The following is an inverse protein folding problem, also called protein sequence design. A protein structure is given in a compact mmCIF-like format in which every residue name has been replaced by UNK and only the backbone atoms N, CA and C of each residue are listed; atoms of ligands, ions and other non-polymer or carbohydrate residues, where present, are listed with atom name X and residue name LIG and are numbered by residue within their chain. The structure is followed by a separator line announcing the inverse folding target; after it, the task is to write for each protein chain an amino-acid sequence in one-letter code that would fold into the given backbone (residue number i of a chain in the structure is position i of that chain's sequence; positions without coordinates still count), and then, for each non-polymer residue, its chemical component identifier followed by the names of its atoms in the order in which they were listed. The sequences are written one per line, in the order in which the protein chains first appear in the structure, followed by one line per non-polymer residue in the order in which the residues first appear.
data_IF_733951866690
#
_entry.id   IF_733951866690
#
_cell.length_a   1.000
_cell.length_b   1.000
_cell.length_c   1.000
_cell.angle_alpha   90.00
_cell.angle_beta   90.00
_cell.angle_gamma   90.00
#
_symmetry.space_group_name_H-M   'P 1'
#
loop_
_entity.id
_entity.type
_entity.pdbx_description
1 polymer ?
#
# COMPACT_ATOMS: atom_id res chain seq x y z
N UNK A 1 9.58 20.01 6.84
CA UNK A 1 10.05 19.08 5.71
C UNK A 1 9.38 17.63 6.03
N UNK A 2 9.05 17.22 7.09
CA UNK A 2 7.84 17.49 7.59
C UNK A 2 6.34 17.55 7.03
N UNK A 3 6.49 17.38 5.90
CA UNK A 3 5.28 18.68 4.79
C UNK A 3 4.14 17.35 4.51
N UNK A 4 4.58 15.69 4.13
CA UNK A 4 3.48 14.79 3.94
C UNK A 4 2.83 14.34 5.08
N UNK A 5 3.58 13.85 6.04
CA UNK A 5 3.31 13.38 7.13
C UNK A 5 2.35 14.79 7.91
N UNK A 6 2.84 15.66 8.09
CA UNK A 6 2.08 16.83 8.43
C UNK A 6 1.01 16.90 7.58
N UNK A 7 0.38 16.45 5.98
CA UNK A 7 -0.52 16.74 5.37
C UNK A 7 -1.93 15.72 5.97
N UNK A 8 -1.29 14.56 6.32
CA UNK A 8 -2.07 13.61 6.11
C UNK A 8 -2.68 13.86 7.62
N UNK A 9 -1.89 13.94 9.15
CA UNK A 9 -2.42 14.32 10.30
C UNK A 9 -3.20 15.40 10.01
N UNK A 10 -3.09 16.36 9.45
CA UNK A 10 -3.78 17.54 9.00
C UNK A 10 -4.84 17.92 8.79
N UNK A 11 -5.02 16.48 7.28
CA UNK A 11 -6.74 16.43 6.85
C UNK A 11 -6.98 15.35 7.70
N UNK A 12 -6.46 14.42 8.41
CA UNK A 12 -7.05 13.20 9.44
C UNK A 12 -7.73 14.43 10.70
N UNK A 13 -7.32 15.33 10.98
CA UNK A 13 -7.41 16.48 12.00
C UNK A 13 -8.72 16.93 11.62
N UNK A 14 -8.58 17.76 10.57
CA UNK A 14 -9.93 18.60 9.92
C UNK A 14 -11.10 17.95 9.31
N UNK A 15 -10.46 16.30 9.28
CA UNK A 15 -12.16 15.72 8.69
C UNK A 15 -12.76 14.79 10.09
N UNK A 16 -12.41 15.38 11.30
CA UNK A 16 -13.19 15.20 12.48
C UNK A 16 -14.30 16.30 12.19
N UNK A 17 -13.88 17.64 11.97
CA UNK A 17 -14.43 19.08 12.14
C UNK A 17 -15.32 19.26 10.76
N UNK A 18 -15.03 19.08 9.79
CA UNK A 18 -15.31 19.43 8.37
C UNK A 18 -15.47 17.67 7.83
N UNK A 19 -16.92 17.82 7.41
CA UNK A 19 -17.81 16.57 6.91
C UNK A 19 -17.15 16.63 5.13
N UNK A 20 -17.09 17.96 4.53
CA UNK A 20 -16.43 17.44 3.27
C UNK A 20 -14.75 17.12 3.54
N UNK A 21 -14.10 17.38 3.94
CA UNK A 21 -13.05 17.23 4.19
C UNK A 21 -13.00 15.60 4.84
N UNK A 22 -13.87 15.31 5.35
CA UNK A 22 -14.48 13.75 6.03
C UNK A 22 -14.49 12.73 4.43
N UNK A 23 -15.55 12.83 3.67
CA UNK A 23 -16.10 12.89 2.67
C UNK A 23 -14.92 13.01 1.76
N UNK A 24 -13.91 13.88 1.41
CA UNK A 24 -12.93 13.44 0.74
C UNK A 24 -11.55 12.51 0.89
N UNK A 25 -11.37 12.66 2.29
CA UNK A 25 -10.76 11.72 2.75
C UNK A 25 -10.81 10.35 2.36
N UNK A 26 -12.37 10.03 3.24
CA UNK A 26 -12.88 8.80 2.74
C UNK A 26 -12.87 8.44 1.29
N UNK A 27 -13.31 9.24 0.31
CA UNK A 27 -13.26 8.70 -1.30
C UNK A 27 -11.41 8.14 -1.59
N UNK A 28 -10.46 9.45 -1.17
CA UNK A 28 -8.96 8.74 -1.35
C UNK A 28 -9.08 7.53 -1.12
N UNK A 29 -9.04 7.03 0.46
CA UNK A 29 -8.71 6.11 0.95
C UNK A 29 -9.24 4.86 -0.07
N UNK A 30 -11.19 4.88 -0.28
CA UNK A 30 -11.88 4.19 -0.67
C UNK A 30 -10.46 3.39 -2.22
N UNK A 31 -10.48 4.48 -3.27
CA UNK A 31 -9.96 4.77 -4.11
C UNK A 31 -8.47 3.93 -4.13
N UNK A 32 -7.97 4.59 -3.26
CA UNK A 32 -6.36 3.88 -2.63
C UNK A 32 -6.90 2.31 -3.09
N UNK A 33 -7.77 1.64 -1.85
CA UNK A 33 -8.14 0.62 -1.88
C UNK A 33 -8.49 -0.42 -2.81
N UNK A 34 -9.32 0.20 -3.51
CA UNK A 34 -9.94 -0.15 -5.24
C UNK A 34 -8.51 -0.49 -6.04
N UNK A 35 -7.88 0.54 -5.68
CA UNK A 35 -6.68 0.36 -6.69
C UNK A 35 -5.53 -0.88 -6.70
N UNK A 36 -5.54 -0.86 -5.66
CA UNK A 36 -4.64 -2.09 -4.88
C UNK A 36 -5.24 -3.77 -4.92
N UNK A 37 -6.58 -3.58 -4.71
CA UNK A 37 -7.36 -4.79 -5.36
C UNK A 37 -7.44 -5.11 -6.33
N UNK A 38 -7.09 -4.25 -7.39
CA UNK A 38 -7.16 -4.55 -9.00
C UNK A 38 -5.61 -4.79 -9.20
N UNK A 39 -4.54 -4.16 -8.62
CA UNK A 39 -3.18 -4.10 -8.85
C UNK A 39 -2.97 -6.08 -8.34
N UNK A 40 -3.73 -6.67 -6.98
CA UNK A 40 -3.50 -8.47 -6.97
C UNK A 40 -4.01 -9.35 -7.68
N UNK A 41 -5.34 -8.59 -8.10
CA UNK A 41 -6.14 -8.99 -9.26
C UNK A 41 -5.31 -9.02 -10.38
N UNK A 42 -4.60 -8.43 -11.00
CA UNK A 42 -3.42 -8.29 -12.16
C UNK A 42 -2.09 -9.25 -12.05
N UNK A 43 -1.59 -9.11 -10.79
CA UNK A 43 -0.71 -10.15 -10.25
C UNK A 43 -1.29 -11.99 -10.91
N UNK A 44 -2.32 -12.27 -9.82
CA UNK A 44 -3.13 -13.35 -10.51
C UNK A 44 -3.34 -13.57 -11.82
N UNK A 45 -4.03 -12.88 -12.29
CA UNK A 45 -3.80 -13.54 -13.62
C UNK A 45 -2.63 -13.26 -14.49
N UNK A 46 -1.57 -12.44 -14.34
CA UNK A 46 -0.34 -12.51 -14.97
C UNK A 46 0.76 -13.66 -14.14
N UNK A 47 0.10 -14.61 -13.25
CA UNK A 47 0.68 -15.87 -12.90
C UNK A 47 1.94 -15.60 -11.63
N UNK A 48 1.77 -14.88 -10.47
CA UNK A 48 2.23 -14.58 -9.55
C UNK A 48 1.45 -15.75 -8.88
N UNK A 49 2.25 -16.53 -8.74
CA UNK A 49 1.52 -18.03 -7.27
C UNK A 49 0.59 -17.90 -6.37
N UNK A 50 1.60 -16.56 -5.76
CA UNK A 50 1.16 -16.42 -4.28
C UNK A 50 -0.05 -15.54 -4.34
N UNK A 51 -0.38 -14.71 -4.88
CA UNK A 51 -1.40 -14.04 -5.54
C UNK A 51 -2.77 -15.00 -5.73
N UNK A 52 -2.49 -15.79 -6.95
CA UNK A 52 -4.04 -17.11 -7.46
C UNK A 52 -4.19 -17.71 -6.55
N UNK A 53 -3.41 -18.16 -6.07
CA UNK A 53 -4.20 -18.94 -4.69
C UNK A 53 -4.94 -18.47 -3.49
N UNK A 54 -5.09 -17.13 -3.20
CA UNK A 54 -5.44 -15.72 -2.43
C UNK A 54 -7.49 -16.09 -2.33
N UNK A 55 -7.91 -16.03 -1.18
CA UNK A 55 -9.41 -16.21 -1.21
C UNK A 55 -9.55 -14.66 -0.70
N UNK A 56 -10.87 -14.32 -0.89
CA UNK A 56 -11.36 -12.79 -0.51
C UNK A 56 -10.65 -12.18 0.74
N UNK A 57 -10.48 -12.99 1.82
CA UNK A 57 -9.85 -12.01 2.72
C UNK A 57 -8.28 -11.98 2.56
N UNK A 58 -7.36 -13.13 1.64
CA UNK A 58 -5.92 -12.68 1.22
C UNK A 58 -5.92 -11.92 0.44
N UNK A 59 -6.60 -11.66 -0.38
CA UNK A 59 -6.43 -10.74 -1.35
C UNK A 59 -6.47 -9.46 -1.08
N UNK A 60 -7.68 -9.06 0.25
CA UNK A 60 -7.78 -7.86 1.12
C UNK A 60 -6.40 -7.90 1.85
N UNK A 61 -6.38 -8.34 2.36
CA UNK A 61 -4.52 -8.54 3.35
C UNK A 61 -3.53 -8.07 3.12
N UNK A 62 -3.21 -8.69 1.36
CA UNK A 62 -2.37 -8.46 0.53
C UNK A 62 -2.58 -7.42 -0.10
N UNK A 63 -3.92 -6.35 -0.47
CA UNK A 63 -3.57 -5.32 -0.74
C UNK A 63 -3.53 -4.53 0.10
N UNK A 64 -4.26 -4.46 1.08
CA UNK A 64 -3.79 -3.26 2.41
C UNK A 64 -1.83 -3.47 2.20
N UNK A 65 -1.40 -4.71 2.55
CA UNK A 65 0.01 -4.49 2.73
C UNK A 65 0.81 -3.89 2.17
N UNK A 66 0.14 -4.10 0.18
CA UNK A 66 1.19 -3.08 -0.47
C UNK A 66 1.13 -1.78 -0.53
N UNK A 67 -0.16 -1.60 -0.21
CA UNK A 67 -0.77 -0.15 -0.20
C UNK A 67 -0.01 0.66 0.71
N UNK A 68 0.20 -0.13 2.02
CA UNK A 68 0.75 0.47 2.99
C UNK A 68 2.40 0.81 2.46
N UNK A 69 2.91 -0.57 2.05
CA UNK A 69 4.70 -0.25 1.52
C UNK A 69 4.94 0.06 0.57
N UNK A 70 4.38 0.39 -0.45
CA UNK A 70 4.54 1.46 -1.58
C UNK A 70 3.58 2.91 -1.32
N UNK A 71 3.43 3.57 -0.30
CA UNK A 71 3.01 4.65 0.46
C UNK A 71 4.07 5.50 -0.13
N UNK A 72 3.44 6.86 -0.07
CA UNK A 72 4.38 7.99 -0.54
C UNK A 72 4.98 7.97 0.77
N UNK A 73 5.09 8.06 1.95
CA UNK A 73 5.48 8.15 3.51
C UNK A 73 6.73 7.19 3.52
N UNK A 74 6.58 5.92 3.10
CA UNK A 74 7.16 4.70 2.82
C UNK A 74 8.93 5.24 2.38
N UNK A 75 8.18 6.02 1.02
CA UNK A 75 9.48 6.24 0.10
C UNK A 75 10.31 7.63 0.28
N UNK A 76 9.44 8.46 1.28
CA UNK A 76 9.98 10.02 2.01
C UNK A 76 10.82 9.43 3.30
N UNK A 77 10.23 8.27 4.35
CA UNK A 77 11.06 7.80 4.99
C UNK A 77 12.50 7.72 4.40
N UNK A 78 12.54 6.76 3.63
CA UNK A 78 13.23 5.87 3.07
C UNK A 78 14.18 6.32 2.15
N UNK A 79 14.12 7.61 1.05
CA UNK A 79 14.86 8.42 0.36
C UNK A 79 14.77 9.39 0.81
N UNK A 80 14.20 10.40 1.51
CA UNK A 80 14.09 11.86 1.64
C UNK A 80 14.71 11.89 3.08
N UNK A 81 14.77 11.01 3.44
CA UNK A 81 15.15 10.99 5.82
C UNK A 81 16.48 9.97 5.80
N UNK A 82 16.45 9.15 5.29
CA UNK A 82 16.96 7.68 5.80
C UNK A 82 18.36 7.64 4.74
N UNK A 83 18.20 8.41 3.34
CA UNK A 83 19.48 8.94 2.72
C UNK A 83 19.58 7.91 1.43
N UNK A 84 18.46 7.03 1.33
CA UNK A 84 18.60 5.81 0.42
C UNK A 84 18.37 6.24 -1.33
N UNK A 85 19.38 5.97 -1.91
CA UNK A 85 18.83 6.13 -3.39
C UNK A 85 17.64 5.73 -3.92
N UNK A 86 17.12 6.30 -4.94
CA UNK A 86 15.58 6.05 -5.20
C UNK A 86 16.28 4.56 -5.95
N UNK A 87 17.68 4.42 -6.57
CA UNK A 87 17.81 2.72 -7.11
C UNK A 87 17.97 1.91 -5.99
N UNK A 88 18.14 2.50 -4.58
CA UNK A 88 18.41 1.30 -4.01
C UNK A 88 16.91 1.27 -3.32
N UNK A 89 15.88 1.79 -2.91
CA UNK A 89 14.40 1.63 -3.06
C UNK A 89 14.05 0.80 -3.86
N UNK A 90 14.16 1.53 -4.95
CA UNK A 90 13.06 0.42 -6.08
C UNK A 90 13.68 -1.37 -6.35
N UNK A 91 15.08 -1.20 -5.46
CA UNK A 91 15.50 -2.51 -5.67
C UNK A 91 14.72 -3.06 -3.98
N UNK A 92 15.01 -2.72 -3.14
CA UNK A 92 14.25 -3.07 -2.20
C UNK A 92 12.51 -3.53 -2.09
N UNK A 93 12.14 -2.92 -2.95
CA UNK A 93 10.60 -2.34 -2.70
C UNK A 93 9.74 -3.58 -3.77
N UNK A 94 10.75 -3.62 -4.94
CA UNK A 94 10.54 -4.96 -5.97
C UNK A 94 10.97 -6.37 -5.31
N UNK A 95 11.63 -6.28 -4.23
CA UNK A 95 12.14 -7.80 -3.10
C UNK A 95 10.87 -7.89 -2.13
N UNK A 96 10.16 -6.60 -1.76
CA UNK A 96 9.85 -6.69 -0.87
C UNK A 96 8.01 -7.32 -1.10
N UNK A 97 7.85 -6.45 -1.96
CA UNK A 97 6.78 -7.03 -2.77
C UNK A 97 6.65 -8.50 -3.15
N UNK A 98 7.83 -8.85 -3.69
CA UNK A 98 7.62 -10.51 -4.10
C UNK A 98 7.90 -11.51 -2.91
N UNK A 99 8.26 -10.71 -1.76
CA UNK A 99 8.12 -11.39 -0.61
C UNK A 99 6.55 -11.30 0.46
N UNK A 100 6.02 -9.93 -0.32
CA UNK A 100 4.48 -10.81 0.75
C UNK A 100 4.00 -11.36 -0.09
N UNK A 101 4.45 -10.92 -1.76
CA UNK A 101 3.22 -11.88 -2.42
C UNK A 101 3.41 -13.62 -2.26
N UNK A 102 4.29 -14.18 -1.99
CA UNK A 102 4.97 -15.41 -1.81
C UNK A 102 4.20 -15.94 -0.44
N UNK A 103 4.41 -14.87 0.34
CA UNK A 103 3.98 -15.18 2.05
C UNK A 103 2.61 -15.42 2.26
N UNK A 104 1.70 -14.62 1.55
CA UNK A 104 0.08 -14.32 1.36
C UNK A 104 -0.13 -15.82 0.95
N UNK A 105 0.44 -16.09 -0.18
CA UNK A 105 0.13 -17.60 -0.86
C UNK A 105 0.07 -18.79 -0.07
N UNK A 106 1.60 -18.70 0.97
CA UNK A 106 1.72 -19.41 2.22
C UNK A 106 0.84 -19.53 3.16
N UNK A 107 0.26 -18.48 3.49
CA UNK A 107 -0.78 -18.49 4.59
C UNK A 107 -2.11 -19.00 4.71
N UNK A 108 -2.32 -19.22 2.99
CA UNK A 108 -3.72 -19.33 2.40
C UNK A 108 -3.50 -20.90 2.10
N UNK A 109 -2.21 -21.55 2.19
CA UNK A 109 -2.48 -23.26 2.14
C UNK A 109 -2.44 -23.93 3.33
N UNK A 110 -2.08 -22.94 4.18
CA UNK A 110 -2.15 -23.76 5.81
C UNK A 110 -3.68 -23.78 6.29
#
# INVERSE_FOLDING_TARGET
REGAELLVVAFTSAARDDAEVGAAMSGLLTRRHADYGSMVDLLATRGAEGARDLDEAGRRDLADALSFVMSPEGHQQLVGESGWTFERYSTWLLATVRLLVREAGAASRG
#
